data_IF_277782541674
#
_entry.id   IF_277782541674
#
_cell.length_a   1.000
_cell.length_b   1.000
_cell.length_c   1.000
_cell.angle_alpha   90.00
_cell.angle_beta   90.00
_cell.angle_gamma   90.00
#
_symmetry.space_group_name_H-M   'P 1'
#
loop_
_entity.id
_entity.type
_entity.pdbx_description
1 polymer ?
#
# COMPACT_ATOMS: atom_id res chain seq x y z
N UNK A 1 -10.63 -13.98 -5.99
CA UNK A 1 -11.86 -13.60 -6.49
C UNK A 1 -12.53 -13.33 -7.71
N UNK A 2 -13.07 -14.55 -7.94
CA UNK A 2 -13.45 -14.30 -9.66
C UNK A 2 -14.01 -13.39 -10.03
N UNK A 3 -13.84 -12.57 -10.82
CA UNK A 3 -14.06 -10.81 -11.25
C UNK A 3 -13.23 -9.57 -10.83
N UNK A 4 -11.93 -9.87 -10.00
CA UNK A 4 -11.62 -8.77 -9.22
C UNK A 4 -10.62 -8.46 -10.52
N UNK A 5 -10.36 -7.48 -11.10
CA UNK A 5 -9.28 -7.27 -12.35
C UNK A 5 -8.06 -6.43 -11.69
N UNK A 6 -8.98 -5.45 -10.31
CA UNK A 6 -7.97 -4.07 -10.70
C UNK A 6 -7.28 -4.33 -9.23
N UNK A 7 -6.17 -3.90 -8.68
CA UNK A 7 -6.06 -3.42 -7.29
C UNK A 7 -5.90 -2.07 -6.98
N UNK A 8 -6.33 -1.48 -5.73
CA UNK A 8 -6.00 -0.24 -5.69
C UNK A 8 -4.37 -0.42 -5.33
N UNK A 9 -4.26 1.24 -5.60
CA UNK A 9 -2.81 1.67 -4.62
C UNK A 9 -2.83 2.28 -3.37
N UNK A 10 -1.97 1.52 -2.34
CA UNK A 10 -2.02 2.08 -1.13
C UNK A 10 -1.25 3.00 -1.03
N UNK A 11 -1.69 4.38 0.03
CA UNK A 11 -0.93 5.24 0.12
C UNK A 11 -0.93 6.43 -0.95
N UNK A 12 -2.04 6.30 -1.69
CA UNK A 12 -2.40 7.33 -2.47
C UNK A 12 -3.74 7.71 -2.73
N UNK A 13 -4.50 8.86 -2.55
CA UNK A 13 -5.36 10.10 -2.42
C UNK A 13 -6.06 9.62 -0.85
N UNK A 14 -7.10 9.36 -0.52
CA UNK A 14 -7.79 9.01 0.78
C UNK A 14 -6.94 7.20 1.62
N UNK A 15 -6.78 6.38 0.62
CA UNK A 15 -5.91 5.63 1.48
C UNK A 15 -4.52 5.70 2.06
N UNK A 16 -4.75 5.27 3.43
CA UNK A 16 -3.70 5.30 4.13
C UNK A 16 -2.84 3.88 3.86
N UNK A 17 -1.17 4.25 4.19
CA UNK A 17 -0.45 3.50 3.76
C UNK A 17 -0.12 1.71 5.00
N UNK A 18 0.64 0.86 4.50
CA UNK A 18 0.20 -0.08 5.90
C UNK A 18 1.46 0.32 6.85
N UNK A 19 1.35 0.67 7.99
CA UNK A 19 2.10 1.01 8.86
C UNK A 19 3.03 -0.24 9.02
N UNK A 20 4.47 -0.07 9.68
CA UNK A 20 5.30 -1.19 10.58
C UNK A 20 5.64 -2.14 9.65
N UNK A 21 5.47 -1.56 7.89
CA UNK A 21 5.54 -2.99 7.03
C UNK A 21 7.39 -2.00 6.80
N UNK A 22 7.92 -3.26 6.61
CA UNK A 22 9.63 -3.15 6.35
C UNK A 22 10.22 -3.94 5.00
N UNK A 23 9.53 -4.46 4.57
CA UNK A 23 9.82 -5.00 3.30
C UNK A 23 8.55 -4.44 2.08
N UNK A 24 9.00 -4.00 1.10
CA UNK A 24 8.14 -3.71 -0.40
C UNK A 24 7.48 -2.79 -0.18
N UNK A 25 7.42 -1.46 0.47
CA UNK A 25 7.36 -0.46 1.50
C UNK A 25 6.43 0.53 0.48
N UNK A 26 7.03 0.34 -0.80
CA UNK A 26 6.70 1.30 -1.94
C UNK A 26 5.53 0.53 -2.46
N UNK A 27 5.00 -0.37 -2.51
CA UNK A 27 4.07 -1.08 -3.29
C UNK A 27 2.71 -0.51 -2.45
N UNK A 28 2.43 -0.48 -1.28
CA UNK A 28 2.36 -0.55 -0.12
C UNK A 28 1.74 0.97 0.90
N UNK A 29 2.62 2.01 0.19
CA UNK A 29 2.36 3.07 0.77
C UNK A 29 3.30 3.20 2.62
N UNK A 30 4.36 2.44 2.80
CA UNK A 30 4.82 2.10 4.19
C UNK A 30 5.75 3.41 3.60
N UNK A 31 6.09 4.74 4.71
CA UNK A 31 7.21 5.18 4.63
C UNK A 31 8.57 4.27 5.34
N UNK A 32 9.70 4.65 4.79
CA UNK A 32 10.97 4.65 5.10
C UNK A 32 11.10 5.17 6.94
N UNK A 33 10.87 5.04 8.19
CA UNK A 33 11.70 4.85 9.13
C UNK A 33 12.90 5.58 9.24
N UNK A 34 12.79 7.13 9.98
CA UNK A 34 14.19 7.39 9.88
C UNK A 34 14.66 6.54 10.96
#
# INVERSE_FOLDING_TARGET
>A
LPGVRYHIIRGTLDTQGVNDRRQRRSKYGGKRPK
#
